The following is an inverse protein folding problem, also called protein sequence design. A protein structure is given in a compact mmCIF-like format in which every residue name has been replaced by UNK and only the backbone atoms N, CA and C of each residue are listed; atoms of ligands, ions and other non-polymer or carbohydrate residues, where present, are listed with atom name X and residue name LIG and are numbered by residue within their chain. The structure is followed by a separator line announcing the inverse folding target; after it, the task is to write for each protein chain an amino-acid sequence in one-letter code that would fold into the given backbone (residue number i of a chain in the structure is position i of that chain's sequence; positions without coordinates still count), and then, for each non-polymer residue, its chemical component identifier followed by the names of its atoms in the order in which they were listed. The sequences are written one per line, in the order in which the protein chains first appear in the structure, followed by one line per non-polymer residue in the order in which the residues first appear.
data_IF_863315230400
#
_entry.id   IF_863315230400
#
_cell.length_a   1.000
_cell.length_b   1.000
_cell.length_c   1.000
_cell.angle_alpha   90.00
_cell.angle_beta   90.00
_cell.angle_gamma   90.00
#
_symmetry.space_group_name_H-M   'P 1'
#
loop_
_entity.id
_entity.type
_entity.pdbx_description
1 polymer ?
#
# COMPACT_ATOMS: atom_id res chain seq x y z
N UNK A 1 6.07 -12.32 5.57
CA UNK A 1 6.24 -10.93 5.74
C UNK A 1 4.73 -9.86 5.65
N UNK A 2 4.36 -10.28 4.35
CA UNK A 2 3.22 -9.90 3.69
C UNK A 2 1.75 -9.94 4.69
N UNK A 3 1.79 -11.02 5.02
CA UNK A 3 0.88 -11.62 5.77
C UNK A 3 0.91 -11.20 7.22
N UNK A 4 1.51 -11.25 8.01
CA UNK A 4 1.90 -10.48 9.16
C UNK A 4 1.68 -8.94 9.02
N UNK A 5 1.91 -8.23 7.39
CA UNK A 5 2.17 -6.73 7.68
C UNK A 5 -0.06 -6.36 7.49
N UNK A 6 0.10 -7.25 6.77
CA UNK A 6 -1.73 -7.72 6.63
C UNK A 6 -2.33 -7.68 7.87
N UNK A 7 -2.08 -8.60 8.88
CA UNK A 7 -2.87 -8.70 9.95
C UNK A 7 -2.44 -7.79 11.03
N UNK A 8 -1.44 -7.10 10.90
CA UNK A 8 -1.19 -5.66 11.70
C UNK A 8 -2.22 -4.63 11.80
N UNK A 9 -2.15 -4.70 10.11
CA UNK A 9 -3.54 -3.66 9.49
C UNK A 9 -4.69 -3.93 10.10
N UNK A 10 -5.16 -5.50 9.58
CA UNK A 10 -6.19 -5.58 10.00
C UNK A 10 -6.59 -5.63 11.48
N UNK A 11 -5.99 -6.41 12.47
CA UNK A 11 -6.12 -6.25 14.00
C UNK A 11 -6.10 -4.87 14.61
N UNK A 12 -5.10 -3.88 13.89
CA UNK A 12 -5.40 -2.60 14.46
C UNK A 12 -6.97 -1.74 13.83
N UNK A 13 -7.09 -1.78 12.72
CA UNK A 13 -8.49 -1.41 12.37
C UNK A 13 -9.60 -2.33 13.30
N UNK A 14 -9.70 -3.17 13.25
CA UNK A 14 -10.63 -3.83 14.17
C UNK A 14 -10.84 -3.37 15.58
N UNK A 15 -9.71 -3.61 16.17
CA UNK A 15 -9.61 -3.67 18.11
C UNK A 15 -8.65 -2.82 17.86
N UNK A 16 -8.27 -1.69 17.40
CA UNK A 16 -7.43 -0.58 17.74
C UNK A 16 -6.13 -0.71 17.98
N UNK A 17 -5.33 0.06 17.63
CA UNK A 17 -3.92 0.14 17.76
C UNK A 17 -3.52 -0.86 19.37
N UNK A 18 -2.88 -2.02 19.30
CA UNK A 18 -2.52 -3.19 20.49
C UNK A 18 -1.12 -3.83 20.12
N UNK A 19 -1.03 -4.08 21.12
CA UNK A 19 0.17 -5.00 21.69
C UNK A 19 0.23 -6.16 20.19
N UNK A 20 -0.36 -6.94 19.55
CA UNK A 20 -0.66 -7.70 18.88
C UNK A 20 -0.54 -6.95 17.38
N UNK A 21 -1.27 -5.79 16.95
CA UNK A 21 -0.95 -5.17 15.27
C UNK A 21 0.39 -4.81 15.99
N UNK A 22 1.31 -4.32 16.79
CA UNK A 22 2.13 -3.85 17.05
C UNK A 22 3.51 -4.63 16.84
N UNK A 23 3.40 -6.06 17.52
CA UNK A 23 4.43 -7.59 17.55
C UNK A 23 3.84 -8.13 16.50
N UNK A 24 2.76 -7.86 15.35
CA UNK A 24 3.22 -8.41 14.13
C UNK A 24 4.09 -7.08 13.15
N UNK A 25 3.55 -6.04 13.18
CA UNK A 25 4.95 -4.99 12.64
C UNK A 25 6.27 -5.26 12.85
N UNK A 26 6.48 -5.11 14.40
CA UNK A 26 7.69 -5.30 14.89
C UNK A 26 8.68 -6.99 14.23
N UNK A 27 7.70 -8.30 14.10
CA UNK A 27 8.57 -8.94 13.86
C UNK A 27 8.86 -8.75 12.55
N UNK A 28 8.72 -7.84 11.63
CA UNK A 28 8.94 -8.00 9.73
C UNK A 28 10.20 -6.59 9.67
N UNK A 29 10.09 -5.97 11.02
CA UNK A 29 10.59 -4.56 11.44
C UNK A 29 12.13 -4.95 11.31
N UNK A 30 12.50 -6.15 12.82
CA UNK A 30 13.51 -6.83 12.95
C UNK A 30 14.28 -7.53 12.14
N UNK A 31 13.40 -8.41 11.39
CA UNK A 31 14.04 -9.42 9.91
C UNK A 31 15.13 -8.42 9.14
N UNK A 32 13.93 -7.11 8.77
CA UNK A 32 14.61 -6.11 7.93
C UNK A 32 15.77 -5.17 8.29
N UNK A 33 15.92 -5.61 10.18
CA UNK A 33 17.25 -4.73 10.08
C UNK A 33 18.27 -5.50 10.76
N UNK A 34 18.09 -7.29 10.64
CA UNK A 34 18.89 -8.44 10.85
C UNK A 34 18.84 -8.71 12.01
N UNK A 35 17.72 -8.05 12.93
CA UNK A 35 17.98 -9.09 14.02
C UNK A 35 16.77 -9.97 14.60
N UNK A 36 16.71 -10.67 15.47
CA UNK A 36 15.64 -12.17 15.43
C UNK A 36 14.72 -11.78 15.59
N UNK A 37 13.86 -12.05 14.85
CA UNK A 37 12.25 -11.52 14.82
C UNK A 37 11.30 -11.78 15.50
N UNK A 38 11.88 -12.91 16.75
CA UNK A 38 11.10 -13.29 17.94
C UNK A 38 11.97 -12.62 19.12
N UNK A 39 12.45 -11.64 19.05
CA UNK A 39 13.28 -11.55 20.17
C UNK A 39 13.05 -9.34 19.92
N UNK A 40 12.23 -9.27 21.34
CA UNK A 40 12.36 -7.42 21.32
C UNK A 40 13.52 -6.89 21.43
N UNK A 41 13.74 -5.88 20.40
CA UNK A 41 14.55 -4.92 20.22
C UNK A 41 14.51 -3.57 20.49
N UNK A 42 15.72 -2.92 20.00
CA UNK A 42 16.07 -1.93 20.59
C UNK A 42 15.76 -0.79 19.67
N UNK A 43 14.97 -1.14 18.33
CA UNK A 43 14.21 -0.79 17.26
C UNK A 43 12.49 -0.81 17.29
N UNK A 44 12.18 -1.46 17.97
CA UNK A 44 11.07 -2.05 18.45
C UNK A 44 10.26 -0.93 18.15
N UNK A 45 8.92 -0.61 17.34
CA UNK A 45 7.40 -0.11 17.95
C UNK A 45 7.04 -0.06 19.35
N UNK A 46 6.69 0.99 19.72
CA UNK A 46 5.91 0.73 21.15
C UNK A 46 4.58 1.55 20.80
N UNK A 47 3.96 1.52 21.57
CA UNK A 47 2.24 2.09 21.27
C UNK A 47 2.55 3.79 21.27
N UNK A 48 3.44 4.17 22.23
CA UNK A 48 3.76 5.59 22.69
C UNK A 48 4.24 6.22 21.49
N UNK A 49 4.29 5.20 20.13
CA UNK A 49 5.24 6.32 19.05
C UNK A 49 3.89 6.27 18.09
N UNK A 50 2.88 6.16 17.99
CA UNK A 50 1.73 6.12 17.35
C UNK A 50 0.79 7.43 17.81
N UNK A 51 0.62 8.26 16.95
CA UNK A 51 -0.47 9.70 17.77
C UNK A 51 -2.02 8.77 17.50
N UNK A 52 -2.43 7.92 16.09
CA UNK A 52 -3.27 7.68 16.25
C UNK A 52 -3.25 6.34 15.10
N UNK A 53 -4.65 5.71 14.88
CA UNK A 53 -5.15 4.33 14.08
C UNK A 53 -4.20 5.48 12.69
N UNK A 54 -4.42 5.91 12.35
CA UNK A 54 -3.94 6.23 10.81
C UNK A 54 -2.41 6.52 10.60
N UNK A 55 -1.81 7.10 11.55
CA UNK A 55 -0.46 7.23 12.16
C UNK A 55 0.01 5.76 12.08
N UNK A 56 -0.48 4.23 12.65
CA UNK A 56 -0.11 3.64 12.76
C UNK A 56 -0.22 2.67 11.10
N UNK A 57 -1.57 3.03 10.35
CA UNK A 57 -1.52 2.60 9.05
C UNK A 57 -0.46 3.10 8.05
N UNK A 58 -0.23 4.12 8.15
CA UNK A 58 0.74 4.75 7.56
C UNK A 58 1.83 3.95 7.56
N UNK A 59 2.32 3.95 9.00
CA UNK A 59 3.32 3.27 9.49
C UNK A 59 3.41 1.80 8.84
N UNK A 60 2.46 1.22 8.71
CA UNK A 60 2.60 -0.44 8.45
C UNK A 60 2.69 -0.36 6.43
N UNK A 61 2.05 0.96 6.18
CA UNK A 61 2.20 0.89 4.42
C UNK A 61 3.59 0.94 4.33
N UNK A 62 4.46 1.99 5.02
CA UNK A 62 5.35 2.40 5.29
C UNK A 62 6.65 0.68 5.24
N UNK A 63 6.67 0.01 5.85
CA UNK A 63 7.49 -1.21 5.98
C UNK A 63 7.12 -2.25 4.83
N UNK A 64 4.82 -2.23 4.23
CA UNK A 64 4.77 -2.74 3.92
C UNK A 64 5.44 -2.15 2.00
N UNK A 65 6.33 -1.31 2.08
CA UNK A 65 7.05 -0.27 1.19
C UNK A 65 8.18 -0.88 0.54
N UNK A 66 9.04 -1.04 1.78
CA UNK A 66 10.24 -1.47 1.98
C UNK A 66 10.42 -2.78 1.59
N UNK A 67 9.31 -3.78 2.13
CA UNK A 67 9.25 -5.68 1.82
C UNK A 67 9.12 -5.60 0.84
N UNK A 68 7.82 -4.97 -0.09
CA UNK A 68 7.91 -5.68 -0.91
C UNK A 68 8.03 -4.71 -2.42
N UNK A 69 9.23 -3.97 -2.36
CA UNK A 69 9.64 -2.76 -2.79
C UNK A 69 9.83 -3.14 -4.58
N UNK A 70 10.01 -4.58 -5.01
CA UNK A 70 10.04 -5.19 -6.69
C UNK A 70 9.22 -6.20 -6.38
N UNK A 71 8.29 -6.31 -5.56
CA UNK A 71 7.58 -7.56 -5.79
C UNK A 71 5.95 -7.49 -6.47
N UNK A 72 5.39 -7.63 -7.75
CA UNK A 72 4.48 -8.24 -8.50
C UNK A 72 3.36 -7.01 -8.32
N UNK A 73 3.93 -5.12 -8.63
CA UNK A 73 3.02 -4.12 -8.31
C UNK A 73 1.92 -4.01 -6.88
N UNK A 74 2.90 -4.80 -5.89
CA UNK A 74 1.90 -4.80 -4.69
C UNK A 74 1.91 -3.44 -4.19
N UNK A 75 2.79 -2.49 -4.17
CA UNK A 75 2.94 -1.21 -3.42
C UNK A 75 1.82 -0.27 -4.31
N UNK A 76 1.35 -0.83 -5.88
CA UNK A 76 0.74 0.34 -6.46
C UNK A 76 -1.03 -0.08 -6.18
N UNK A 77 -1.06 -1.50 -5.67
CA UNK A 77 -2.27 -2.26 -5.04
C UNK A 77 -2.34 -1.56 -3.53
N UNK A 78 -1.18 -1.70 -3.19
CA UNK A 78 -1.63 -0.65 -1.54
C UNK A 78 -2.19 0.96 -1.58
N UNK A 79 -1.04 1.72 -2.47
CA UNK A 79 -1.70 2.94 -2.54
C UNK A 79 -3.12 3.18 -3.33
N UNK A 80 -3.96 2.48 -4.79
CA UNK A 80 -5.22 2.25 -4.67
C UNK A 80 -6.21 2.30 -3.69
N UNK A 81 -5.55 1.07 -2.90
CA UNK A 81 -6.86 0.76 -1.89
C UNK A 81 -7.00 2.11 -0.71
N UNK A 82 -5.96 3.24 -0.85
CA UNK A 82 -6.07 4.09 -0.06
C UNK A 82 -7.06 5.12 -0.37
N UNK A 83 -7.28 4.94 -1.46
CA UNK A 83 -8.16 5.90 -2.37
C UNK A 83 -7.17 6.90 -3.35
N UNK A 84 -7.80 7.61 -4.03
CA UNK A 84 -7.36 8.29 -4.92
C UNK A 84 -6.42 9.40 -4.71
N UNK A 85 -7.15 10.11 -3.64
CA UNK A 85 -6.42 11.56 -3.31
C UNK A 85 -5.18 10.97 -2.39
N UNK A 86 -5.15 10.42 -1.40
CA UNK A 86 -3.80 9.65 -0.54
C UNK A 86 -2.66 9.20 -1.37
N UNK A 87 -3.14 8.83 -2.56
CA UNK A 87 -2.47 7.83 -3.48
C UNK A 87 -1.36 9.11 -4.01
N UNK A 88 -2.21 9.86 -4.54
CA UNK A 88 -1.53 10.80 -5.45
C UNK A 88 -0.77 11.92 -4.35
N UNK A 89 -0.97 12.36 -3.21
CA UNK A 89 -0.31 12.41 -2.20
C UNK A 89 1.07 12.04 -1.66
N UNK A 90 0.94 10.53 -1.69
CA UNK A 90 1.95 9.78 -1.37
C UNK A 90 2.95 9.80 -2.81
N UNK A 91 2.96 9.39 -3.88
CA UNK A 91 3.00 9.90 -4.95
C UNK A 91 3.99 11.02 -5.02
N UNK A 92 3.17 11.79 -5.21
CA UNK A 92 3.75 13.33 -5.48
C UNK A 92 5.04 13.35 -4.20
N UNK A 93 5.18 13.19 -3.20
CA UNK A 93 6.01 13.15 -1.70
C UNK A 93 7.35 12.84 -2.02
N UNK A 94 7.18 11.43 -2.57
CA UNK A 94 7.91 10.65 -2.61
C UNK A 94 8.82 10.52 -4.16
N UNK A 95 8.15 11.35 -4.99
CA UNK A 95 8.60 10.72 -6.57
C UNK A 95 8.55 12.32 -7.05
N UNK A 96 8.10 13.07 -6.81
CA UNK A 96 7.95 14.46 -7.34
C UNK A 96 6.79 14.58 -8.74
N UNK A 97 6.21 13.43 -8.53
CA UNK A 97 5.35 13.21 -10.18
C UNK A 97 4.32 13.43 -9.69
N UNK A 98 3.51 14.42 -10.64
CA UNK A 98 1.97 14.54 -10.64
C UNK A 98 1.18 13.29 -11.48
N UNK A 99 0.13 12.53 -10.69
CA UNK A 99 -0.58 11.35 -11.33
C UNK A 99 -1.70 11.91 -11.57
N UNK A 100 -3.02 11.87 -12.60
CA UNK A 100 -4.07 11.89 -12.80
C UNK A 100 -5.08 11.12 -12.37
N UNK A 101 -6.48 10.96 -12.38
CA UNK A 101 -7.42 10.80 -12.27
C UNK A 101 -7.41 8.91 -13.30
N UNK A 102 -7.11 9.21 -14.41
CA UNK A 102 -6.79 8.08 -15.25
C UNK A 102 -5.88 7.76 -15.22
N UNK A 103 -4.58 7.37 -14.22
CA UNK A 103 -3.98 6.55 -14.19
C UNK A 103 -4.24 5.80 -13.09
N UNK A 104 -5.04 5.65 -12.10
CA UNK A 104 -5.89 4.27 -11.94
C UNK A 104 -6.41 3.56 -12.40
N UNK A 105 -6.66 3.56 -14.03
CA UNK A 105 -7.35 2.76 -14.45
C UNK A 105 -6.37 2.62 -15.63
N UNK A 106 -6.32 0.97 -16.01
CA UNK A 106 -5.96 0.96 -17.42
C UNK A 106 -6.37 1.44 -18.81
N UNK A 107 -6.15 1.92 -19.71
CA UNK A 107 -7.12 1.80 -21.10
C UNK A 107 -6.69 0.43 -21.32
N UNK A 108 -8.00 0.45 -22.43
CA UNK A 108 -8.53 -0.65 -22.98
C UNK A 108 -7.11 -0.50 -24.39
N UNK A 109 -6.61 -1.65 -24.66
CA UNK A 109 -6.24 -1.59 -25.90
C UNK A 109 -6.62 -1.35 -26.83
N UNK A 110 -5.66 -0.49 -27.89
CA UNK A 110 -6.95 -0.16 -29.54
C UNK A 110 -7.27 -1.85 -29.99
N UNK A 111 -6.25 -2.79 -30.16
CA UNK A 111 -6.42 -3.77 -30.57
C UNK A 111 -7.58 -4.76 -29.95
N UNK A 112 -8.40 -4.28 -29.05
CA UNK A 112 -9.91 -4.46 -28.75
C UNK A 112 -10.60 -3.96 -29.09
N UNK A 113 -10.46 -2.77 -30.04
CA UNK A 113 -11.38 -1.98 -30.50
C UNK A 113 -11.63 -2.20 -32.23
N UNK A 114 -10.50 -2.95 -31.92
CA UNK A 114 -10.40 -3.34 -33.98
C UNK A 114 -10.78 -4.99 -34.12
N UNK A 115 -11.18 -5.28 -33.26
CA UNK A 115 -11.17 -6.66 -33.38
C UNK A 115 -12.39 -7.44 -32.35
N UNK A 116 -13.21 -6.35 -32.08
CA UNK A 116 -14.70 -6.77 -31.49
C UNK A 116 -15.41 -5.31 -31.47
N UNK A 117 -16.22 -5.71 -32.80
CA UNK A 117 -17.28 -5.04 -33.17
C UNK A 117 -18.53 -4.40 -32.51
N UNK A 118 -18.41 -4.81 -30.73
CA UNK A 118 -19.29 -4.45 -29.82
C UNK A 118 -18.40 -3.52 -29.33
N UNK A 119 -17.56 -3.18 -29.13
CA UNK A 119 -16.97 -1.75 -28.47
C UNK A 119 -16.77 -0.76 -29.62
N UNK A 120 -16.61 0.62 -29.06
CA UNK A 120 -16.59 1.79 -29.71
C UNK A 120 -15.84 2.79 -28.72
N UNK A 121 -14.36 3.04 -29.61
CA UNK A 121 -13.49 4.08 -28.49
C UNK A 121 -13.91 4.88 -27.59
N UNK A 122 -14.59 5.58 -28.61
CA UNK A 122 -15.32 7.17 -27.95
C UNK A 122 -16.07 6.86 -27.26
N UNK A 123 -16.75 5.78 -26.86
CA UNK A 123 -17.81 5.15 -25.93
C UNK A 123 -17.64 4.62 -24.69
N UNK A 124 -16.78 3.64 -25.25
CA UNK A 124 -15.94 2.46 -24.12
C UNK A 124 -14.35 2.56 -23.23
N UNK A 125 -14.04 3.25 -23.99
CA UNK A 125 -12.22 3.36 -23.58
C UNK A 125 -12.78 4.49 -21.68
N UNK A 126 -11.82 4.27 -21.45
CA UNK A 126 -11.45 4.65 -20.03
C UNK A 126 -11.53 6.12 -19.95
N UNK A 127 -11.84 7.05 -19.13
CA UNK A 127 -11.62 8.61 -19.51
C UNK A 127 -9.98 9.19 -19.08
N UNK A 128 -10.06 9.74 -20.26
CA UNK A 128 -8.79 10.58 -19.92
C UNK A 128 -7.80 9.68 -21.21
N UNK A 129 -8.37 8.39 -22.06
CA UNK A 129 -7.53 8.02 -23.02
C UNK A 129 -8.00 8.17 -24.39
#
# INVERSE_FOLDING_TARGET
ADLLLIYAESEARVNGVNSNAIEALNTVKRRGYGRDPLQSSDIDYKLADFADLDDFIDTVLKERGYENSMEGGKRWFDLKRLGRNKAKEIILAHTGKVIEDRHFLWPFPTAEFDNNGALEQSRDQNPGY
#
